data_IF_335227809200
#
_entry.id   IF_335227809200
#
_cell.length_a   1.000
_cell.length_b   1.000
_cell.length_c   1.000
_cell.angle_alpha   90.00
_cell.angle_beta   90.00
_cell.angle_gamma   90.00
#
_symmetry.space_group_name_H-M   'P 1'
#
loop_
_entity.id
_entity.type
_entity.pdbx_description
1 polymer ?
#
# COMPACT_ATOMS: atom_id res chain seq x y z
N UNK A 1 3.94 17.23 10.08
CA UNK A 1 3.48 15.57 9.00
C UNK A 1 3.34 14.47 9.80
N UNK A 2 2.21 13.74 10.61
CA UNK A 2 1.63 12.96 11.20
C UNK A 2 1.06 11.86 10.29
N UNK A 3 1.65 10.13 10.01
CA UNK A 3 1.22 9.30 9.58
C UNK A 3 0.80 8.57 10.41
N UNK A 4 -0.67 7.92 10.06
CA UNK A 4 -1.33 6.51 10.49
C UNK A 4 -0.85 5.43 9.88
N UNK A 5 -0.52 4.26 10.34
CA UNK A 5 -0.27 3.26 9.83
C UNK A 5 -1.09 2.43 10.55
N UNK A 6 -1.89 1.49 9.67
CA UNK A 6 -2.93 0.70 9.83
C UNK A 6 -2.23 -0.75 10.50
N UNK A 7 -2.46 -0.72 11.87
CA UNK A 7 -2.11 -1.58 12.76
C UNK A 7 -2.69 -2.94 13.01
N UNK A 8 -3.35 -3.50 12.54
CA UNK A 8 -4.33 -5.00 12.99
C UNK A 8 -3.59 -6.27 12.17
N UNK A 9 -2.94 -5.79 11.13
CA UNK A 9 -1.96 -7.51 11.03
C UNK A 9 -1.01 -7.05 10.25
N UNK A 10 0.12 -7.59 9.82
CA UNK A 10 1.06 -7.16 8.97
C UNK A 10 2.72 -6.51 9.21
N UNK A 11 2.93 -6.39 7.98
CA UNK A 11 4.51 -5.59 8.30
C UNK A 11 4.45 -3.82 8.64
N UNK A 12 3.65 -3.56 9.70
CA UNK A 12 3.29 -2.07 10.57
C UNK A 12 4.09 -1.79 11.37
N UNK A 13 4.73 -2.65 11.97
CA UNK A 13 6.33 -1.85 12.45
C UNK A 13 7.25 -1.70 11.89
N UNK A 14 7.67 -2.53 10.07
CA UNK A 14 8.74 -2.19 9.42
C UNK A 14 8.41 -0.65 8.94
N UNK A 15 7.37 -0.35 8.88
CA UNK A 15 6.55 0.91 8.39
C UNK A 15 6.89 2.44 8.96
N UNK A 16 6.97 1.83 10.47
CA UNK A 16 7.09 2.57 11.81
C UNK A 16 8.75 3.39 11.54
N UNK A 17 9.43 2.10 11.82
CA UNK A 17 10.50 2.27 11.46
C UNK A 17 11.72 2.87 10.76
N UNK A 18 10.83 2.85 9.16
CA UNK A 18 11.41 3.48 8.00
C UNK A 18 10.68 4.96 8.10
N UNK A 19 9.20 5.17 8.66
CA UNK A 19 9.14 6.55 8.77
C UNK A 19 9.65 7.31 9.52
N UNK A 20 10.08 6.62 10.91
CA UNK A 20 11.27 7.30 11.81
C UNK A 20 12.80 7.75 11.29
N UNK A 21 13.17 6.81 10.72
CA UNK A 21 14.20 7.11 9.90
C UNK A 21 14.33 8.52 9.14
N UNK A 22 13.25 8.46 8.66
CA UNK A 22 12.82 9.71 7.85
C UNK A 22 12.17 11.01 8.56
N UNK A 23 12.50 11.04 9.74
CA UNK A 23 12.01 12.03 10.67
C UNK A 23 10.62 12.29 11.08
N UNK A 24 9.70 11.52 10.30
CA UNK A 24 7.92 11.79 10.45
C UNK A 24 7.37 10.91 11.76
N UNK A 25 6.60 11.87 12.18
CA UNK A 25 5.55 11.38 13.27
C UNK A 25 4.67 10.31 13.05
N UNK A 26 4.48 9.02 13.56
CA UNK A 26 3.23 8.28 13.00
C UNK A 26 3.02 7.71 14.21
N UNK A 27 1.85 7.15 13.99
CA UNK A 27 1.01 6.41 15.46
C UNK A 27 0.26 5.27 14.45
N UNK A 28 0.39 4.26 15.11
CA UNK A 28 -0.63 3.02 14.88
C UNK A 28 -2.44 3.52 15.35
N UNK A 29 -3.19 2.95 13.82
CA UNK A 29 -4.70 3.03 13.65
C UNK A 29 -4.98 1.21 13.85
N UNK A 30 -5.14 1.25 15.22
CA UNK A 30 -5.79 0.12 15.68
C UNK A 30 -7.61 -0.40 15.84
N UNK A 31 -7.89 0.84 15.95
CA UNK A 31 -9.93 0.86 16.43
C UNK A 31 -10.34 2.23 16.00
N UNK A 32 -11.57 2.19 16.11
CA UNK A 32 -12.26 3.49 15.40
C UNK A 32 -11.83 5.03 16.18
N UNK A 33 -11.65 4.80 17.58
CA UNK A 33 -10.89 6.42 17.88
C UNK A 33 -9.88 6.58 17.62
N UNK A 34 -9.08 5.78 17.07
CA UNK A 34 -7.76 5.96 16.63
C UNK A 34 -7.71 7.33 15.45
N UNK A 35 -8.74 7.01 14.20
CA UNK A 35 -9.29 7.84 13.14
C UNK A 35 -9.47 9.26 13.42
N UNK A 36 -9.92 9.87 14.65
CA UNK A 36 -10.53 10.80 14.69
C UNK A 36 -8.96 11.82 15.25
N UNK A 37 -8.08 11.12 15.00
CA UNK A 37 -6.66 11.94 15.37
C UNK A 37 -6.65 12.83 13.50
N UNK A 38 -5.79 13.99 14.35
CA UNK A 38 -5.35 14.44 12.54
C UNK A 38 -4.32 13.73 12.20
N UNK A 39 -4.29 13.64 11.09
CA UNK A 39 -2.66 13.29 10.11
C UNK A 39 -2.98 13.68 8.89
N UNK A 40 -1.94 13.17 8.34
CA UNK A 40 -2.05 13.74 6.87
C UNK A 40 -1.31 12.97 5.98
N UNK A 41 -1.79 11.62 6.00
CA UNK A 41 -1.43 10.15 5.51
C UNK A 41 -1.65 9.09 6.09
N UNK A 42 -2.22 8.08 5.53
CA UNK A 42 -2.17 6.50 5.86
C UNK A 42 -1.32 5.81 5.02
N UNK A 43 -0.85 4.78 5.84
CA UNK A 43 -0.62 3.34 5.12
C UNK A 43 -1.02 1.96 5.65
N UNK A 44 -1.25 1.64 4.30
CA UNK A 44 -2.11 0.04 4.70
C UNK A 44 -0.91 -0.89 4.18
N UNK A 45 -0.37 -1.37 5.34
CA UNK A 45 1.04 -2.32 5.18
C UNK A 45 0.46 -3.54 4.60
N UNK A 46 1.43 -4.59 4.14
CA UNK A 46 1.45 -5.91 4.17
C UNK A 46 1.06 -6.83 4.74
N UNK A 47 0.27 -7.86 4.76
CA UNK A 47 -0.25 -9.08 5.10
C UNK A 47 -1.59 -9.65 4.50
N UNK A 48 -2.56 -10.41 5.17
CA UNK A 48 -3.34 -11.07 4.65
C UNK A 48 -4.57 -10.36 4.47
N UNK A 49 -4.91 -9.99 2.89
CA UNK A 49 -6.03 -8.79 3.16
C UNK A 49 -7.46 -9.53 3.29
N UNK A 50 -7.73 -10.48 3.41
CA UNK A 50 -9.53 -11.02 3.54
C UNK A 50 -9.37 -11.04 4.76
N UNK A 51 -8.26 -11.25 5.86
CA UNK A 51 -8.09 -11.00 7.34
C UNK A 51 -8.29 -9.39 7.68
N UNK A 52 -7.77 -8.77 6.76
CA UNK A 52 -7.31 -7.21 7.25
C UNK A 52 -8.55 -6.65 6.87
N UNK A 53 -9.22 -7.05 5.74
CA UNK A 53 -11.02 -6.65 5.19
C UNK A 53 -11.70 -7.06 6.37
N UNK A 54 -11.95 -8.07 6.93
CA UNK A 54 -12.55 -8.60 8.08
C UNK A 54 -12.70 -7.60 9.05
N UNK A 55 -11.13 -7.60 9.22
CA UNK A 55 -10.63 -6.54 11.09
C UNK A 55 -11.34 -5.16 10.74
N UNK A 56 -11.29 -4.82 9.34
CA UNK A 56 -11.51 -3.23 9.37
C UNK A 56 -13.25 -3.09 9.56
N UNK A 57 -14.33 -4.06 9.47
CA UNK A 57 -15.43 -4.25 9.30
C UNK A 57 -15.79 -4.21 10.79
N UNK A 58 -15.04 -5.09 11.33
CA UNK A 58 -15.43 -5.57 12.81
C UNK A 58 -15.16 -4.46 13.80
N UNK A 59 -13.95 -4.31 13.13
CA UNK A 59 -13.43 -2.46 14.48
C UNK A 59 -13.87 -1.50 14.21
N UNK A 60 -14.63 -1.41 13.07
CA UNK A 60 -16.00 0.23 12.49
C UNK A 60 -15.09 0.80 12.04
N UNK A 61 -13.90 0.36 11.37
CA UNK A 61 -12.56 1.41 10.81
C UNK A 61 -13.02 1.39 9.19
N UNK A 62 -14.09 0.72 8.71
CA UNK A 62 -13.58 0.27 7.39
C UNK A 62 -14.62 1.75 6.96
N UNK A 63 -15.54 2.29 7.00
CA UNK A 63 -16.11 3.36 6.52
C UNK A 63 -15.52 5.02 6.68
N UNK A 64 -15.07 4.66 7.70
CA UNK A 64 -14.04 6.27 8.25
C UNK A 64 -13.12 5.98 7.12
N UNK A 65 -12.11 5.28 6.93
CA UNK A 65 -10.96 5.53 5.91
C UNK A 65 -11.18 5.30 5.00
N UNK A 66 -12.34 4.71 4.32
CA UNK A 66 -13.42 5.15 3.07
C UNK A 66 -13.24 6.36 2.65
N UNK A 67 -13.90 6.95 3.67
CA UNK A 67 -14.40 8.67 3.36
C UNK A 67 -12.97 9.19 3.66
N UNK A 68 -12.14 9.32 4.43
CA UNK A 68 -10.94 9.69 4.54
C UNK A 68 -10.09 9.67 2.97
N UNK A 69 -9.97 8.61 2.28
CA UNK A 69 -9.66 8.37 1.47
C UNK A 69 -10.56 8.79 0.18
N UNK A 70 -11.55 8.86 -0.12
CA UNK A 70 -12.14 9.41 -1.01
C UNK A 70 -12.22 11.41 -0.70
N UNK A 71 -12.09 11.78 0.16
CA UNK A 71 -12.06 12.93 0.51
C UNK A 71 -10.71 13.49 0.12
N UNK A 72 -9.72 12.33 -0.56
CA UNK A 72 -8.19 13.21 -0.48
C UNK A 72 -7.27 12.69 0.39
N UNK A 73 -7.44 11.80 1.08
CA UNK A 73 -6.50 11.56 2.26
C UNK A 73 -5.43 10.96 1.25
N UNK A 74 -4.07 11.55 1.55
CA UNK A 74 -2.96 10.22 1.02
C UNK A 74 -2.75 8.93 1.39
N UNK A 75 -2.73 7.87 0.50
CA UNK A 75 -2.66 6.51 1.10
C UNK A 75 -1.45 5.90 0.51
N UNK A 76 -1.24 4.84 0.89
CA UNK A 76 0.03 4.32 0.59
C UNK A 76 -0.29 2.61 1.03
N UNK A 77 -0.43 2.16 -0.06
CA UNK A 77 -1.04 0.21 0.28
C UNK A 77 0.45 -0.16 -0.09
N UNK A 78 1.08 -1.26 0.65
CA UNK A 78 2.11 -2.03 0.27
C UNK A 78 0.99 -3.81 0.37
N UNK A 79 1.30 -4.38 -0.94
CA UNK A 79 0.93 -5.95 -1.31
C UNK A 79 -0.49 -6.04 -0.63
N UNK A 80 -0.62 -6.41 0.84
CA UNK A 80 -2.15 -6.35 0.85
C UNK A 80 -2.84 -5.21 0.74
N UNK A 81 -2.08 -4.28 1.19
CA UNK A 81 -3.05 -2.72 0.91
C UNK A 81 -3.35 -2.47 -0.58
N UNK A 82 -1.94 -2.80 -1.34
CA UNK A 82 -2.95 -2.61 -2.98
C UNK A 82 -4.12 -3.31 -3.50
N UNK A 83 -4.23 -4.80 -2.52
CA UNK A 83 -5.15 -5.61 -2.85
C UNK A 83 -6.69 -4.89 -1.98
N UNK A 84 -6.13 -4.00 -1.03
CA UNK A 84 -7.41 -3.18 -0.25
C UNK A 84 -8.07 -2.17 -1.58
N UNK A 85 -6.86 -1.45 -1.87
CA UNK A 85 -7.28 -0.59 -3.02
C UNK A 85 -7.88 -0.81 -4.47
N UNK A 86 -7.49 -1.69 -4.58
CA UNK A 86 -7.52 -1.75 -6.03
C UNK A 86 -9.16 -2.19 -6.56
N UNK A 87 -9.48 -1.23 -7.18
CA UNK A 87 -11.02 -1.50 -7.59
C UNK A 87 -11.52 -3.12 -8.11
N UNK A 88 -10.49 -3.72 -8.57
CA UNK A 88 -10.79 -5.29 -9.20
C UNK A 88 -9.35 -6.36 -8.81
N UNK A 89 -9.76 -7.64 -7.99
CA UNK A 89 -8.80 -8.62 -7.60
C UNK A 89 -9.49 -9.60 -8.38
N UNK A 90 -8.56 -10.11 -10.04
CA UNK A 90 -8.53 -11.09 -11.00
C UNK A 90 -9.25 -12.50 -10.23
N UNK A 91 -10.53 -13.16 -10.42
CA UNK A 91 -11.07 -14.50 -9.77
C UNK A 91 -11.24 -13.78 -8.45
N UNK A 92 -11.63 -12.70 -7.65
CA UNK A 92 -12.40 -12.86 -6.92
C UNK A 92 -13.27 -11.26 -6.55
N UNK A 93 -14.29 -11.83 -6.49
CA UNK A 93 -16.01 -11.00 -6.30
C UNK A 93 -15.77 -9.77 -5.05
N UNK A 94 -14.55 -10.15 -4.54
CA UNK A 94 -14.50 -9.35 -2.98
C UNK A 94 -13.78 -7.91 -3.55
N UNK A 95 -14.33 -6.71 -3.13
CA UNK A 95 -13.61 -5.67 -3.42
C UNK A 95 -13.59 -4.69 -1.63
N UNK A 96 -12.69 -4.24 -1.57
CA UNK A 96 -12.25 -3.53 -0.03
C UNK A 96 -12.67 -1.80 -0.75
N UNK A 97 -11.53 -1.14 -0.62
CA UNK A 97 -12.18 0.22 -0.67
C UNK A 97 -12.45 0.54 -2.01
N UNK A 98 -11.49 -0.11 -2.76
CA UNK A 98 -11.75 -0.01 -4.73
C UNK A 98 -11.80 1.34 -4.78
N UNK A 99 -10.84 2.08 -4.55
CA UNK A 99 -10.70 4.01 -4.78
C UNK A 99 -9.73 3.93 -6.04
N UNK A 100 -8.33 2.71 -6.27
CA UNK A 100 -7.85 2.97 -7.47
C UNK A 100 -8.22 2.03 -8.39
N UNK A 101 -8.25 2.79 -9.52
CA UNK A 101 -9.00 2.01 -11.88
C UNK A 101 -7.97 1.19 -11.45
N UNK A 102 -7.78 -0.11 -11.03
CA UNK A 102 -6.54 -1.17 -11.51
C UNK A 102 -7.23 -2.65 -11.02
N UNK A 103 -6.97 -3.51 -11.98
CA UNK A 103 -6.79 -4.75 -11.75
C UNK A 103 -6.00 -5.51 -11.35
N UNK A 104 -5.85 -5.70 -10.02
CA UNK A 104 -4.74 -6.30 -8.79
C UNK A 104 -5.16 -7.97 -9.34
N UNK A 105 -4.12 -9.58 -9.58
CA UNK A 105 -3.52 -10.59 -9.23
C UNK A 105 -3.26 -11.06 -8.12
N UNK A 106 -3.90 -11.57 -7.03
CA UNK A 106 -3.28 -12.61 -6.05
C UNK A 106 -2.13 -13.45 -6.40
N UNK A 107 -1.18 -13.77 -5.49
CA UNK A 107 -0.11 -14.57 -5.63
C UNK A 107 0.34 -15.07 -6.81
N UNK A 108 1.17 -13.96 -7.61
CA UNK A 108 1.29 -14.17 -8.92
C UNK A 108 2.56 -14.76 -9.57
N UNK A 109 3.14 -15.22 -8.18
CA UNK A 109 4.70 -16.01 -8.77
C UNK A 109 4.53 -17.20 -8.50
N UNK A 110 3.31 -17.84 -8.28
CA UNK A 110 2.87 -19.40 -7.92
C UNK A 110 3.20 -19.88 -6.71
N UNK A 111 3.21 -21.53 -6.33
CA UNK A 111 3.43 -21.96 -5.51
C UNK A 111 5.09 -21.84 -5.02
N UNK A 112 5.84 -21.72 -5.94
CA UNK A 112 7.22 -22.25 -6.13
C UNK A 112 8.11 -21.03 -5.84
N UNK A 113 7.75 -19.74 -5.82
CA UNK A 113 8.36 -18.77 -5.75
C UNK A 113 7.83 -17.71 -4.29
N UNK A 114 7.47 -18.53 -3.31
CA UNK A 114 6.69 -17.63 -2.37
C UNK A 114 7.78 -16.18 -1.69
N UNK A 115 8.69 -16.18 -1.73
CA UNK A 115 9.49 -15.30 -1.83
C UNK A 115 10.90 -14.84 -2.72
N UNK A 116 11.30 -13.28 -3.41
CA UNK A 116 12.64 -12.98 -3.98
C UNK A 116 12.73 -11.86 -3.54
N UNK A 117 14.15 -11.20 -3.88
CA UNK A 117 14.47 -10.34 -4.37
C UNK A 117 15.18 -9.87 -5.45
N UNK A 118 14.74 -8.62 -5.82
CA UNK A 118 14.82 -8.13 -7.05
C UNK A 118 15.58 -6.31 -6.86
N UNK A 119 16.45 -6.30 -7.85
CA UNK A 119 16.53 -4.75 -8.12
C UNK A 119 16.19 -4.36 -9.53
N UNK A 120 15.29 -3.19 -9.02
CA UNK A 120 14.27 -2.45 -10.14
C UNK A 120 14.27 -1.40 -9.85
N UNK A 121 13.80 -0.44 -11.40
CA UNK A 121 13.81 1.43 -11.47
C UNK A 121 12.48 1.12 -10.49
N UNK A 122 12.29 2.03 -9.64
CA UNK A 122 10.77 2.67 -9.59
C UNK A 122 10.85 4.51 -9.64
N UNK A 123 10.40 4.61 -10.65
CA UNK A 123 10.07 6.28 -10.57
C UNK A 123 11.56 6.95 -11.43
N UNK A 124 11.74 5.92 -11.92
CA UNK A 124 13.62 5.92 -12.80
C UNK A 124 14.69 6.13 -11.88
N UNK A 125 14.70 5.73 -10.33
CA UNK A 125 15.64 5.03 -9.19
C UNK A 125 15.21 3.66 -9.30
N UNK A 126 16.50 3.40 -9.56
CA UNK A 126 17.27 1.80 -8.88
C UNK A 126 16.71 1.86 -7.65
N UNK A 127 16.36 0.14 -7.16
CA UNK A 127 15.73 0.23 -5.65
C UNK A 127 15.73 -1.21 -5.20
N UNK A 128 16.47 -1.96 -4.39
CA UNK A 128 15.82 -3.24 -3.92
C UNK A 128 14.54 -3.28 -3.76
N UNK A 129 13.84 -4.48 -4.20
CA UNK A 129 12.45 -4.72 -3.99
C UNK A 129 12.22 -6.22 -3.38
N UNK A 130 11.83 -6.55 -1.74
CA UNK A 130 11.05 -7.54 -1.68
C UNK A 130 10.25 -7.93 -1.78
N UNK A 131 9.59 -9.42 -2.52
CA UNK A 131 8.74 -10.37 -2.65
C UNK A 131 8.27 -11.02 -2.24
N UNK A 132 6.80 -10.85 -1.54
CA UNK A 132 6.49 -12.11 -0.12
C UNK A 132 4.75 -12.49 -0.93
N UNK A 133 4.88 -13.34 -1.38
CA UNK A 133 3.69 -14.38 -1.91
C UNK A 133 3.01 -13.17 -2.98
N UNK A 134 3.42 -12.15 -3.53
CA UNK A 134 2.95 -10.84 -4.05
C UNK A 134 2.33 -10.71 -4.81
N UNK A 135 1.08 -9.94 -5.08
CA UNK A 135 0.29 -9.57 -5.95
C UNK A 135 1.08 -9.10 -7.41
N UNK A 136 0.37 -8.46 -8.15
CA UNK A 136 0.68 -7.76 -9.18
C UNK A 136 -0.55 -7.11 -9.77
N UNK A 137 0.04 -5.79 -10.33
CA UNK A 137 -1.30 -5.14 -11.32
C UNK A 137 -1.07 -5.75 -12.87
N UNK A 138 -2.65 -6.20 -13.15
CA UNK A 138 -2.74 -6.97 -14.36
C UNK A 138 -2.97 -5.55 -15.35
N UNK A 139 -3.79 -4.53 -15.12
CA UNK A 139 -4.33 -3.70 -15.74
C UNK A 139 -4.39 -2.42 -14.47
N UNK A 140 -4.26 -1.25 -15.71
CA UNK A 140 -4.29 0.34 -14.93
C UNK A 140 -5.25 1.03 -16.30
N UNK A 141 -6.54 1.71 -15.71
CA UNK A 141 -6.95 2.28 -16.27
C UNK A 141 -6.42 3.67 -16.74
N UNK A 142 -6.96 4.71 -17.25
CA UNK A 142 -6.40 6.28 -17.56
C UNK A 142 -6.32 6.90 -16.39
N UNK A 143 -5.15 7.57 -16.44
CA UNK A 143 -4.78 8.61 -14.93
C UNK A 143 -3.94 7.68 -13.85
N UNK A 144 -3.74 6.38 -14.36
CA UNK A 144 -2.84 5.80 -13.36
C UNK A 144 -1.39 5.85 -14.12
N UNK A 145 -0.47 6.58 -13.00
CA UNK A 145 0.71 6.36 -13.47
C UNK A 145 1.56 5.11 -12.97
N UNK A 146 1.97 4.52 -13.65
CA UNK A 146 3.14 3.62 -13.54
C UNK A 146 4.61 3.71 -13.05
N UNK A 147 4.69 3.16 -11.78
CA UNK A 147 5.95 3.70 -11.19
C UNK A 147 6.74 2.83 -11.27
N UNK A 148 6.45 1.42 -11.40
CA UNK A 148 7.38 0.51 -11.43
C UNK A 148 6.94 -1.08 -12.31
N UNK A 149 8.11 -1.93 -13.10
CA UNK A 149 7.65 -3.15 -14.13
C UNK A 149 8.87 -3.89 -13.53
N UNK A 150 8.36 -5.05 -13.62
CA UNK A 150 9.32 -6.06 -12.95
C UNK A 150 8.78 -7.55 -13.62
N UNK A 151 9.26 -8.45 -14.69
CA UNK A 151 8.89 -9.32 -15.33
C UNK A 151 7.56 -8.98 -16.13
N UNK A 152 8.05 -7.89 -16.51
CA UNK A 152 6.62 -7.72 -17.48
C UNK A 152 5.30 -6.97 -16.84
N UNK A 153 5.56 -7.03 -15.16
CA UNK A 153 3.99 -7.11 -14.31
C UNK A 153 4.77 -5.94 -13.80
N UNK A 154 3.28 -5.34 -13.53
CA UNK A 154 2.89 -3.53 -13.08
C UNK A 154 3.30 -4.19 -11.58
N UNK A 155 4.40 -3.36 -10.79
CA UNK A 155 4.91 -3.47 -9.44
C UNK A 155 3.88 -2.70 -8.47
N UNK A 156 4.63 -1.43 -8.85
CA UNK A 156 4.01 -0.22 -8.57
C UNK A 156 3.41 0.78 -9.06
N UNK A 157 2.18 1.55 -8.81
CA UNK A 157 1.41 2.49 -9.30
C UNK A 157 1.14 3.43 -8.50
N UNK A 158 0.48 4.65 -9.04
CA UNK A 158 0.18 5.67 -8.36
C UNK A 158 -1.25 6.38 -8.96
N UNK A 159 -2.28 6.48 -8.17
CA UNK A 159 -3.49 7.14 -9.03
C UNK A 159 -3.82 8.08 -7.73
N UNK A 160 -3.86 9.70 -8.29
CA UNK A 160 -3.48 10.83 -7.61
C UNK A 160 -2.75 10.85 -6.19
N UNK A 161 -3.75 10.70 -5.42
CA UNK A 161 -2.87 10.64 -3.89
C UNK A 161 -2.71 9.44 -3.45
N UNK A 162 -2.86 8.49 -4.16
CA UNK A 162 -3.10 7.07 -3.71
C UNK A 162 -1.23 5.76 -4.82
N UNK A 163 -0.84 5.61 -3.54
CA UNK A 163 0.37 5.21 -4.05
C UNK A 163 0.09 3.56 -3.55
N UNK A 164 0.54 2.20 -4.59
CA UNK A 164 0.55 1.07 -4.34
C UNK A 164 2.54 0.55 -4.56
N UNK A 165 2.38 -0.74 -3.88
CA UNK A 165 3.41 -1.44 -4.14
C UNK A 165 2.94 -3.15 -4.09
N UNK A 166 3.53 -3.75 -5.08
CA UNK A 166 2.94 -5.07 -4.70
C UNK A 166 4.11 -5.95 -3.74
N UNK A 167 5.79 -5.16 -3.90
CA UNK A 167 6.78 -5.15 -3.22
C UNK A 167 6.35 -4.83 -1.70
N UNK A 168 7.54 -5.04 -0.80
CA UNK A 168 7.18 -4.66 0.89
C UNK A 168 9.14 -3.59 0.79
N UNK A 169 8.74 -2.42 0.83
CA UNK A 169 9.68 -1.43 0.53
C UNK A 169 10.41 -0.90 2.20
N UNK A 170 9.20 -1.84 2.85
CA UNK A 170 9.21 -1.80 4.56
C UNK A 170 10.68 -2.28 5.08
N UNK A 171 11.15 -3.66 4.20
CA UNK A 171 11.60 -4.33 4.58
C UNK A 171 12.92 -4.88 3.85
N UNK A 172 13.17 -3.47 3.26
CA UNK A 172 14.91 -3.40 2.66
C UNK A 172 15.45 -2.14 4.03
N UNK A 173 16.37 -1.46 3.71
CA UNK A 173 17.34 -0.65 3.91
C UNK A 173 16.96 0.72 3.00
N UNK A 174 16.17 0.57 2.43
CA UNK A 174 15.84 1.99 1.39
C UNK A 174 14.69 2.58 1.64
N UNK A 175 14.44 3.63 1.50
CA UNK A 175 13.98 4.66 2.17
C UNK A 175 12.90 5.49 1.16
N UNK A 176 13.43 5.05 -0.16
CA UNK A 176 13.08 5.64 -1.14
C UNK A 176 11.20 5.63 -1.49
N UNK A 177 10.93 4.35 -1.29
CA UNK A 177 9.56 4.44 -1.39
C UNK A 177 8.77 5.24 -0.72
N UNK A 178 9.38 5.54 0.63
CA UNK A 178 8.76 6.14 1.55
C UNK A 178 8.66 7.48 1.53
N UNK A 179 10.00 8.09 0.84
CA UNK A 179 10.22 9.43 0.73
C UNK A 179 9.34 9.65 -0.54
N UNK A 180 9.02 9.37 -1.36
CA UNK A 180 8.21 9.29 -2.40
C UNK A 180 7.07 9.72 -2.14
N UNK A 181 6.07 8.68 -1.28
CA UNK A 181 5.02 8.87 -0.39
C UNK A 181 4.98 9.99 0.51
N UNK A 182 5.85 10.66 1.23
CA UNK A 182 6.16 11.84 2.07
C UNK A 182 6.01 13.07 0.68
N UNK A 183 7.07 13.09 -0.03
CA UNK A 183 6.49 14.27 -1.09
C UNK A 183 5.17 14.10 -2.20
N UNK A 184 4.48 12.80 -1.97
CA UNK A 184 3.23 13.19 -2.59
C UNK A 184 2.42 14.21 -1.43
N UNK A 185 2.42 13.65 0.14
CA UNK A 185 1.73 14.76 0.67
C UNK A 185 1.98 15.71 0.86
N UNK A 186 3.40 16.45 0.60
CA UNK A 186 3.76 17.75 1.15
C UNK A 186 3.07 18.64 -0.48
N UNK A 187 2.79 17.92 -1.76
CA UNK A 187 2.95 18.43 -2.69
C UNK A 187 1.17 18.49 -3.39
N UNK A 188 0.46 18.80 -2.23
CA UNK A 188 -0.79 18.37 -2.17
C UNK A 188 -1.82 19.64 -2.54
#
# INVERSE_FOLDING_TARGET
MKIGVLALQGAFIEHEHTLGKLGVECFEIRQKKDINTDFDGIILPGGESTVMGKLLRELDLYDAIKEKIENGLPVFGTCAGLLLLAGKIENDDRIHFGSMPVTAVRNAYGRQLGSFNAEADFNNKKIPMTFIRAPYIRSADDGVEILSVVDNKIVAARYKNQLVTAFHPELTGDTTVHQYFIDMIKNK
#
